data_IF_711813522678
#
_entry.id   IF_711813522678
#
_cell.length_a   1.000
_cell.length_b   1.000
_cell.length_c   1.000
_cell.angle_alpha   90.00
_cell.angle_beta   90.00
_cell.angle_gamma   90.00
#
_symmetry.space_group_name_H-M   'P 1'
#
loop_
_entity.id
_entity.type
_entity.pdbx_description
1 polymer ?
#
# COMPACT_ATOMS: atom_id res chain seq x y z
N UNK A 1 -5.24 18.29 8.03
CA UNK A 1 -6.52 16.89 8.16
C UNK A 1 -5.35 16.10 7.38
N UNK A 2 -5.22 15.06 8.14
CA UNK A 2 -4.88 13.26 7.97
C UNK A 2 -5.97 12.75 7.30
N UNK A 3 -5.52 12.45 6.06
CA UNK A 3 -6.34 11.42 5.22
C UNK A 3 -6.05 10.22 5.51
N UNK A 4 -6.76 9.51 5.72
CA UNK A 4 -6.96 8.19 6.20
C UNK A 4 -6.19 7.29 4.90
N UNK A 5 -5.17 6.54 5.33
CA UNK A 5 -4.02 5.65 4.74
C UNK A 5 -5.03 4.89 3.70
N UNK A 6 -5.20 4.69 2.41
CA UNK A 6 -5.59 3.36 2.20
C UNK A 6 -4.72 2.46 1.40
N UNK A 7 -5.58 1.52 1.51
CA UNK A 7 -4.28 0.18 1.06
C UNK A 7 -4.31 0.11 -0.52
N UNK A 8 -3.68 0.05 -1.07
CA UNK A 8 -3.43 -0.16 -2.61
C UNK A 8 -3.20 -1.47 -2.89
N UNK A 9 -2.87 -2.63 -2.08
CA UNK A 9 -3.04 -4.10 -2.51
C UNK A 9 -2.49 -4.29 -0.74
N UNK A 10 -2.69 -5.51 -0.66
CA UNK A 10 -2.51 -6.81 0.65
C UNK A 10 -2.20 -8.30 -0.07
N UNK A 11 -0.91 -8.51 0.30
CA UNK A 11 -0.62 -9.49 -0.12
C UNK A 11 -0.28 -10.46 1.27
N UNK A 12 -0.26 -12.03 1.19
CA UNK A 12 -0.21 -13.25 2.28
C UNK A 12 0.92 -14.36 2.16
N UNK A 13 1.63 -14.27 3.01
CA UNK A 13 3.01 -15.86 2.80
C UNK A 13 3.06 -16.26 3.92
N UNK A 14 3.29 -17.85 4.04
CA UNK A 14 3.12 -18.22 5.71
C UNK A 14 2.59 -17.82 7.04
N UNK A 15 1.21 -17.35 6.69
CA UNK A 15 0.59 -16.77 7.52
C UNK A 15 0.90 -15.24 8.08
N UNK A 16 1.67 -14.67 7.46
CA UNK A 16 2.33 -13.14 7.60
C UNK A 16 1.56 -12.07 6.21
N UNK A 17 1.15 -11.14 6.68
CA UNK A 17 1.03 -10.25 5.64
C UNK A 17 1.65 -8.99 5.53
N UNK A 18 1.64 -8.13 4.26
CA UNK A 18 2.37 -7.38 3.69
C UNK A 18 1.20 -6.26 2.82
N UNK A 19 1.41 -5.41 3.09
CA UNK A 19 0.59 -4.41 2.95
C UNK A 19 0.90 -3.33 2.31
N UNK A 20 0.43 -2.47 0.96
CA UNK A 20 1.08 -1.06 1.00
C UNK A 20 -0.36 -0.13 1.11
N UNK A 21 0.31 0.95 1.87
CA UNK A 21 -0.50 1.84 2.31
C UNK A 21 -0.39 3.36 1.71
N UNK A 22 -1.05 4.19 1.52
CA UNK A 22 -1.33 5.60 0.79
C UNK A 22 -1.75 6.55 1.40
N UNK A 23 -1.09 7.91 1.72
CA UNK A 23 -1.79 8.62 2.34
C UNK A 23 -1.78 10.00 1.70
N UNK A 24 -2.34 10.82 2.18
CA UNK A 24 -2.20 12.00 1.06
C UNK A 24 -1.44 12.81 2.21
N UNK A 25 -0.45 13.83 2.29
CA UNK A 25 0.31 15.22 3.36
C UNK A 25 0.49 16.09 2.71
N UNK A 26 0.43 17.35 3.24
CA UNK A 26 1.05 18.81 3.09
C UNK A 26 1.71 18.58 1.80
N UNK A 27 3.03 17.91 1.51
CA UNK A 27 3.68 18.03 0.63
C UNK A 27 4.04 16.67 -0.21
N UNK A 28 2.99 15.82 -0.27
CA UNK A 28 3.02 14.82 -1.41
C UNK A 28 2.20 14.07 -0.86
N UNK A 29 2.42 12.90 -1.57
CA UNK A 29 2.09 11.13 -1.11
C UNK A 29 2.97 10.55 -0.77
N UNK A 30 2.33 9.86 0.93
CA UNK A 30 3.47 8.71 1.39
C UNK A 30 2.58 7.36 1.31
N UNK A 31 3.54 6.69 0.71
CA UNK A 31 2.88 5.05 0.51
C UNK A 31 4.20 4.71 1.75
N UNK A 32 3.72 3.76 2.75
CA UNK A 32 3.89 3.04 3.80
C UNK A 32 3.64 1.45 3.39
N UNK A 33 5.06 0.55 3.27
CA UNK A 33 4.97 -0.60 3.70
C UNK A 33 4.80 -1.21 4.75
N UNK A 34 3.50 -1.89 5.08
CA UNK A 34 3.35 -2.58 6.72
C UNK A 34 3.64 -4.03 6.31
N UNK A 35 4.17 -4.54 7.20
CA UNK A 35 4.68 -6.03 7.60
C UNK A 35 3.59 -6.05 9.09
N UNK A 36 2.82 -7.45 8.86
CA UNK A 36 1.76 -7.60 10.03
C UNK A 36 1.59 -6.37 10.99
N UNK A 37 1.37 -5.51 10.14
CA UNK A 37 0.54 -4.25 10.54
C UNK A 37 1.60 -3.42 11.31
N UNK A 38 2.73 -3.49 10.90
CA UNK A 38 3.70 -2.61 11.08
C UNK A 38 4.14 -1.72 9.77
N UNK A 39 4.93 -0.54 10.49
CA UNK A 39 5.66 0.04 9.27
C UNK A 39 6.84 -0.20 9.01
N UNK A 40 7.07 -0.69 8.16
CA UNK A 40 8.64 -1.13 7.98
C UNK A 40 9.41 -0.34 6.54
N UNK A 41 8.57 0.48 5.95
CA UNK A 41 9.42 1.65 5.18
C UNK A 41 7.86 2.23 4.89
N UNK A 42 8.46 3.68 4.87
CA UNK A 42 7.91 5.14 4.65
C UNK A 42 8.39 5.55 3.44
N UNK A 43 7.83 5.99 2.54
CA UNK A 43 8.27 6.73 1.07
C UNK A 43 7.32 7.76 0.55
N UNK A 44 7.79 9.17 0.65
CA UNK A 44 6.81 10.12 0.20
C UNK A 44 7.22 10.21 -1.09
N UNK A 45 6.35 10.68 -2.04
CA UNK A 45 6.38 10.77 -3.59
C UNK A 45 6.02 12.37 -3.68
N UNK A 46 6.51 12.91 -4.79
CA UNK A 46 5.71 14.37 -5.20
C UNK A 46 4.29 13.91 -5.93
N UNK A 47 4.08 12.90 -7.07
CA UNK A 47 3.27 12.55 -7.61
C UNK A 47 2.28 11.21 -7.16
N UNK A 48 0.53 11.04 -7.31
CA UNK A 48 0.15 10.07 -7.50
C UNK A 48 1.05 8.88 -8.14
N UNK A 49 1.48 8.85 -9.51
CA UNK A 49 2.13 8.04 -10.61
C UNK A 49 3.10 7.73 -10.22
N UNK A 50 3.66 8.68 -9.86
CA UNK A 50 5.04 8.05 -8.96
C UNK A 50 5.07 7.01 -8.41
N UNK A 51 4.12 7.48 -7.40
CA UNK A 51 3.59 6.09 -5.71
C UNK A 51 3.21 5.00 -6.37
N UNK A 52 2.08 5.25 -7.25
CA UNK A 52 1.68 4.47 -7.97
C UNK A 52 2.18 3.07 -8.74
N UNK A 53 2.79 3.60 -9.71
CA UNK A 53 4.42 2.90 -10.42
C UNK A 53 5.09 2.14 -9.21
N UNK A 54 5.56 2.73 -8.39
CA UNK A 54 6.36 2.18 -6.86
C UNK A 54 5.87 1.13 -6.59
N UNK A 55 4.38 0.99 -5.75
CA UNK A 55 3.58 -0.04 -5.35
C UNK A 55 3.52 -1.11 -5.81
N UNK A 56 3.46 -0.66 -7.74
CA UNK A 56 2.80 -1.57 -8.62
C UNK A 56 4.73 -2.60 -8.48
N UNK A 57 5.59 -2.33 -8.54
CA UNK A 57 6.80 -2.53 -9.19
C UNK A 57 6.93 -3.39 -7.52
N UNK A 58 6.95 -2.87 -6.50
CA UNK A 58 7.23 -3.69 -4.99
C UNK A 58 6.25 -4.65 -5.07
N UNK A 59 4.73 -4.75 -5.56
CA UNK A 59 3.86 -5.90 -5.69
C UNK A 59 4.10 -7.26 -6.45
N UNK A 60 5.12 -7.26 -7.73
CA UNK A 60 5.17 -7.24 -8.48
C UNK A 60 6.69 -8.35 -7.97
N UNK A 61 7.30 -7.84 -7.74
CA UNK A 61 8.69 -8.33 -6.56
C UNK A 61 8.12 -9.06 -4.95
N UNK A 62 7.05 -9.02 -4.48
CA UNK A 62 6.64 -9.63 -3.75
C UNK A 62 5.92 -10.73 -3.87
N UNK A 63 5.35 -10.67 -5.17
CA UNK A 63 4.64 -11.91 -6.06
C UNK A 63 5.76 -13.01 -6.40
N UNK A 64 6.82 -12.35 -6.70
CA UNK A 64 7.86 -13.42 -7.80
C UNK A 64 8.33 -13.96 -6.67
N UNK A 65 8.25 -13.79 -5.53
CA UNK A 65 8.89 -14.13 -4.19
C UNK A 65 7.94 -15.00 -3.52
N UNK A 66 6.84 -15.22 -4.10
CA UNK A 66 5.74 -16.67 -3.54
C UNK A 66 4.83 -15.56 -2.64
N UNK A 67 4.78 -14.57 -2.79
CA UNK A 67 3.51 -13.83 -2.10
C UNK A 67 2.62 -13.93 -2.48
N UNK A 68 1.00 -14.43 -2.29
CA UNK A 68 -0.04 -14.03 -3.13
C UNK A 68 -1.34 -13.15 -2.47
N UNK A 69 -1.87 -12.43 -3.40
CA UNK A 69 -3.21 -11.59 -2.95
C UNK A 69 -3.67 -11.97 -2.02
N UNK A 70 -3.94 -11.30 -1.08
CA UNK A 70 -4.37 -11.06 -0.12
C UNK A 70 -6.47 -10.35 -0.17
N UNK A 71 -7.02 -10.66 0.58
CA UNK A 71 -8.15 -9.71 0.37
C UNK A 71 -8.51 -8.70 0.90
N UNK A 72 -8.40 -7.24 0.50
CA UNK A 72 -8.74 -6.26 1.13
C UNK A 72 -9.55 -5.77 2.07
N UNK A 73 -9.64 -5.76 3.12
CA UNK A 73 -10.62 -5.86 4.30
C UNK A 73 -11.71 -4.14 3.38
N UNK A 74 -12.86 -4.07 3.38
CA UNK A 74 -13.70 -3.57 2.83
C UNK A 74 -14.03 -2.15 3.27
N UNK A 75 -13.75 -1.73 4.62
CA UNK A 75 -12.78 -0.61 4.85
C UNK A 75 -11.71 -0.09 4.48
N UNK A 76 -10.92 -0.79 4.06
CA UNK A 76 -9.52 -0.45 3.35
C UNK A 76 -9.60 -0.21 1.63
N UNK A 77 -10.48 -0.26 1.40
CA UNK A 77 -10.94 -0.20 -0.67
C UNK A 77 -11.29 1.35 -0.74
N UNK A 78 -10.33 1.91 -1.24
CA UNK A 78 -10.88 3.58 -2.02
C UNK A 78 -12.86 3.79 -2.66
N UNK A 79 -13.02 4.33 -1.91
CA UNK A 79 -14.37 4.56 -1.98
C UNK A 79 -14.43 5.75 -3.14
N UNK A 80 -14.71 4.61 -4.25
CA UNK A 80 -15.46 5.37 -6.05
C UNK A 80 -16.13 6.48 -5.07
N UNK A 81 -16.03 7.89 -5.01
CA UNK A 81 -17.08 8.49 -5.16
C UNK A 81 -17.21 9.01 -7.13
N UNK A 82 -18.00 8.30 -7.48
CA UNK A 82 -18.78 8.44 -8.84
C UNK A 82 -19.22 10.32 -8.84
#
# INVERSE_FOLDING_TARGET
MDDQPTTLWKLRRDGEFISCRVRLVAYGIEVDLTHNGSVILTRAFETGEEAHAWARTKRAAREAQGWEPAPLDPSERPVNVV
#
